data_IF_891264970566
#
_entry.id   IF_891264970566
#
_cell.length_a   1.000
_cell.length_b   1.000
_cell.length_c   1.000
_cell.angle_alpha   90.00
_cell.angle_beta   90.00
_cell.angle_gamma   90.00
#
_symmetry.space_group_name_H-M   'P 1'
#
loop_
_entity.id
_entity.type
_entity.pdbx_description
1 polymer ?
#
# COMPACT_ATOMS: atom_id res chain seq x y z
N UNK A 1 17.70 -30.10 6.66
CA UNK A 1 18.08 -29.36 5.29
C UNK A 1 17.56 -28.40 5.52
N UNK A 2 18.37 -27.10 5.37
CA UNK A 2 18.34 -25.42 5.29
C UNK A 2 17.99 -25.80 4.07
N UNK A 3 16.56 -25.64 3.91
CA UNK A 3 16.43 -24.65 2.35
C UNK A 3 16.16 -22.66 2.99
N UNK A 4 17.53 -22.12 2.62
CA UNK A 4 17.73 -20.51 2.78
C UNK A 4 17.33 -20.28 1.41
N UNK A 5 15.81 -19.78 1.74
CA UNK A 5 15.23 -18.99 0.66
C UNK A 5 15.29 -17.65 0.97
N UNK A 6 16.38 -17.35 -0.11
CA UNK A 6 17.35 -16.53 0.51
C UNK A 6 16.63 -14.52 -0.35
N UNK A 7 16.87 -13.95 0.44
CA UNK A 7 16.33 -12.39 0.11
C UNK A 7 17.71 -12.26 -1.23
N UNK A 8 17.75 -12.82 -1.69
CA UNK A 8 18.68 -12.30 -3.10
C UNK A 8 17.33 -11.66 -4.37
N UNK A 9 17.07 -10.66 -4.24
CA UNK A 9 15.96 -9.66 -5.41
C UNK A 9 16.90 -8.50 -5.65
N UNK A 10 17.97 -8.07 -5.65
CA UNK A 10 18.67 -7.02 -6.40
C UNK A 10 19.70 -8.07 -7.36
N UNK A 11 20.27 -9.09 -6.94
CA UNK A 11 21.67 -9.62 -7.82
C UNK A 11 20.98 -10.63 -8.68
N UNK A 12 20.14 -11.43 -8.71
CA UNK A 12 19.67 -12.27 -9.48
C UNK A 12 19.32 -11.50 -11.35
N UNK A 13 19.06 -10.53 -10.98
CA UNK A 13 18.86 -9.37 -12.41
C UNK A 13 19.91 -9.70 -13.14
N UNK A 14 21.04 -10.25 -13.25
CA UNK A 14 22.55 -9.60 -13.91
C UNK A 14 22.55 -10.93 -14.99
N UNK A 15 21.67 -12.21 -14.42
CA UNK A 15 22.55 -14.04 -14.76
C UNK A 15 21.50 -14.39 -15.52
N UNK A 16 19.92 -14.18 -15.81
CA UNK A 16 18.95 -14.95 -16.52
C UNK A 16 18.51 -13.65 -17.46
N UNK A 17 18.60 -13.88 -18.97
CA UNK A 17 17.93 -13.07 -19.65
C UNK A 17 16.93 -12.01 -19.42
N UNK A 18 16.61 -10.81 -20.15
CA UNK A 18 15.95 -10.12 -19.56
C UNK A 18 14.08 -10.48 -19.92
N UNK A 19 13.57 -10.46 -18.55
CA UNK A 19 12.66 -10.39 -18.23
C UNK A 19 11.12 -10.04 -19.33
N UNK A 20 11.39 -10.63 -20.03
CA UNK A 20 9.92 -10.11 -21.45
C UNK A 20 8.80 -10.84 -21.42
N UNK A 21 8.63 -11.89 -20.92
CA UNK A 21 7.47 -12.95 -20.82
C UNK A 21 6.59 -12.16 -20.00
N UNK A 22 5.52 -12.14 -20.27
CA UNK A 22 4.02 -12.28 -19.82
C UNK A 22 3.81 -13.20 -18.41
N UNK A 23 3.14 -12.70 -17.37
CA UNK A 23 3.36 -13.75 -15.96
C UNK A 23 2.86 -14.77 -16.12
N UNK A 24 2.59 -15.79 -15.63
CA UNK A 24 1.80 -17.20 -15.90
C UNK A 24 0.70 -17.14 -15.26
N UNK A 25 -0.48 -18.05 -15.25
CA UNK A 25 -1.53 -17.86 -13.77
C UNK A 25 -0.42 -18.57 -12.91
N UNK A 26 -0.07 -19.20 -12.64
CA UNK A 26 0.91 -19.86 -11.40
C UNK A 26 1.83 -18.96 -11.07
N UNK A 27 2.21 -18.38 -11.52
CA UNK A 27 2.73 -17.13 -11.06
C UNK A 27 2.54 -15.59 -10.23
N UNK A 28 0.85 -15.65 -11.24
CA UNK A 28 -0.12 -14.44 -10.96
C UNK A 28 -0.13 -15.13 -9.06
N UNK A 29 -0.45 -16.53 -8.95
CA UNK A 29 -1.13 -16.94 -7.59
C UNK A 29 -0.49 -16.88 -6.63
N UNK A 30 0.62 -17.20 -7.00
CA UNK A 30 1.99 -17.14 -6.15
C UNK A 30 2.09 -16.25 -5.52
N UNK A 31 2.12 -14.85 -6.27
CA UNK A 31 2.11 -13.73 -5.66
C UNK A 31 0.75 -12.72 -5.08
N UNK A 32 -0.48 -13.97 -5.62
CA UNK A 32 -1.50 -13.43 -4.60
C UNK A 32 -1.68 -14.52 -3.52
N UNK A 33 -1.10 -15.56 -3.02
CA UNK A 33 -0.67 -15.91 -1.98
C UNK A 33 0.19 -15.65 -1.25
N UNK A 34 1.07 -15.01 -1.27
CA UNK A 34 2.13 -13.99 -0.54
C UNK A 34 1.66 -13.08 -0.27
N UNK A 35 0.25 -12.21 -0.83
CA UNK A 35 0.03 -11.02 -0.43
C UNK A 35 0.45 -9.73 -1.24
N UNK A 36 1.28 -10.22 -2.46
CA UNK A 36 1.33 -9.36 -3.02
C UNK A 36 0.38 -8.63 -3.71
N UNK A 37 0.73 -7.08 -3.69
CA UNK A 37 0.24 -6.05 -4.75
C UNK A 37 0.74 -4.91 -5.10
N UNK A 38 -0.08 -4.23 -5.86
CA UNK A 38 0.29 -3.18 -6.08
C UNK A 38 -0.05 -1.81 -5.34
N UNK A 39 0.76 -0.94 -4.70
CA UNK A 39 -0.16 0.12 -3.81
C UNK A 39 0.58 1.68 -4.04
N UNK A 40 -0.36 2.27 -4.87
CA UNK A 40 -0.09 3.76 -4.53
C UNK A 40 0.08 4.86 -3.57
N UNK A 41 1.00 5.17 -2.42
CA UNK A 41 0.84 6.22 -1.76
C UNK A 41 0.74 7.22 -1.69
N UNK A 42 0.90 7.32 -2.85
CA UNK A 42 0.70 9.58 -2.79
C UNK A 42 -0.58 9.08 -3.36
N UNK A 43 -1.17 8.39 -4.34
CA UNK A 43 -2.59 8.55 -4.23
C UNK A 43 -3.80 8.26 -2.83
N UNK A 44 -3.32 7.67 -2.18
CA UNK A 44 -3.74 7.45 -0.90
C UNK A 44 -3.72 8.62 0.23
N UNK A 45 -2.77 8.88 0.37
CA UNK A 45 -2.13 10.04 0.63
C UNK A 45 -2.80 11.83 0.44
N UNK A 46 -2.87 11.98 -1.35
CA UNK A 46 -3.34 12.40 -1.64
C UNK A 46 -5.15 12.84 -1.32
N UNK A 47 -5.53 11.63 -1.93
CA UNK A 47 -6.76 11.80 -1.62
C UNK A 47 -7.63 11.78 0.36
N UNK A 48 -6.87 11.09 0.83
CA UNK A 48 -6.52 11.63 2.44
C UNK A 48 -6.96 12.99 2.63
N UNK A 49 -5.79 14.18 2.32
CA UNK A 49 -5.70 15.63 2.20
C UNK A 49 -6.96 16.06 1.15
N UNK A 50 -7.58 15.63 0.45
CA UNK A 50 -8.34 16.60 -0.04
C UNK A 50 -10.12 15.71 0.81
N UNK A 51 -10.37 15.04 1.03
CA UNK A 51 -11.15 14.49 2.23
C UNK A 51 -10.95 15.48 3.32
N UNK A 52 -9.69 15.33 3.86
CA UNK A 52 -9.71 16.45 5.45
C UNK A 52 -9.99 17.58 4.60
N UNK A 53 -9.92 18.22 3.58
CA UNK A 53 -9.95 19.59 3.69
C UNK A 53 -11.42 19.42 2.96
N UNK A 54 -12.09 18.64 2.53
CA UNK A 54 -13.68 19.13 2.00
C UNK A 54 -14.18 18.89 3.75
N UNK A 55 -13.40 17.94 5.01
CA UNK A 55 -14.15 17.77 5.96
C UNK A 55 -14.01 19.19 6.98
N UNK A 56 -12.55 19.18 6.72
CA UNK A 56 -12.13 20.45 7.34
C UNK A 56 -13.20 21.91 6.70
N UNK A 57 -13.95 22.21 5.63
CA UNK A 57 -14.44 23.27 5.15
C UNK A 57 -15.65 22.91 5.38
N UNK A 58 -16.48 21.83 5.64
CA UNK A 58 -17.45 21.80 6.13
C UNK A 58 -17.62 21.73 7.35
N UNK A 59 -16.46 21.33 8.72
CA UNK A 59 -17.01 21.12 9.54
C UNK A 59 -16.65 22.45 10.90
N UNK A 60 -15.29 23.06 10.33
CA UNK A 60 -15.27 24.44 10.93
C UNK A 60 -15.79 25.37 11.22
N UNK A 61 -16.69 25.86 9.95
CA UNK A 61 -18.19 26.74 10.77
C UNK A 61 -18.82 26.25 12.48
N UNK A 62 -19.19 24.82 12.06
CA UNK A 62 -19.98 24.41 13.28
C UNK A 62 -18.57 24.36 14.60
N UNK A 63 -17.39 23.69 14.63
CA UNK A 63 -16.33 23.52 15.64
C UNK A 63 -16.37 24.70 16.38
N UNK A 64 -16.42 26.50 15.18
CA UNK A 64 -15.93 27.25 15.57
C UNK A 64 -17.44 28.11 16.82
N UNK A 65 -18.75 27.39 16.28
CA UNK A 65 -19.49 27.39 17.33
C UNK A 65 -19.51 26.52 18.63
N UNK A 66 -19.05 25.29 18.59
CA UNK A 66 -18.76 24.77 19.40
C UNK A 66 -17.88 25.21 20.41
N UNK A 67 -16.75 25.77 20.12
CA UNK A 67 -15.61 26.73 20.95
C UNK A 67 -15.90 27.82 21.47
N UNK A 68 -16.91 28.58 20.66
CA UNK A 68 -17.35 30.08 21.42
C UNK A 68 -18.37 29.38 22.80
N UNK A 69 -19.30 28.28 22.37
CA UNK A 69 -19.91 27.91 23.33
C UNK A 69 -19.45 27.36 24.53
N UNK A 70 -18.48 26.91 24.54
CA UNK A 70 -17.36 26.76 25.75
C UNK A 70 -16.85 27.85 25.80
N UNK A 71 -15.73 28.68 25.21
CA UNK A 71 -15.27 29.81 25.75
C UNK A 71 -16.42 30.52 26.70
N UNK A 72 -17.68 30.54 25.95
CA UNK A 72 -19.10 31.40 26.78
C UNK A 72 -19.25 30.52 28.58
N UNK A 73 -18.82 29.22 28.28
CA UNK A 73 -19.26 28.52 29.52
C UNK A 73 -17.80 28.27 30.37
N UNK A 74 -16.38 28.70 29.97
CA UNK A 74 -15.64 28.81 31.33
C UNK A 74 -15.25 29.91 31.60
N UNK A 75 -15.78 31.30 30.71
CA UNK A 75 -15.82 32.52 31.46
C UNK A 75 -17.04 32.49 32.69
N UNK A 76 -18.60 31.86 31.96
CA UNK A 76 -19.27 31.92 33.34
C UNK A 76 -19.15 31.07 34.29
N UNK A 77 -18.35 30.28 34.43
CA UNK A 77 -17.57 29.69 35.61
C UNK A 77 -16.42 30.67 36.27
N UNK A 78 -15.75 31.43 35.62
CA UNK A 78 -14.52 31.71 35.82
C UNK A 78 -15.37 32.95 36.61
N UNK A 79 -16.10 33.43 36.15
CA UNK A 79 -17.41 35.20 36.80
C UNK A 79 -18.13 34.11 37.97
N UNK A 80 -18.26 33.30 37.93
CA UNK A 80 -18.95 32.56 39.19
C UNK A 80 -17.71 32.82 40.41
N UNK A 81 -18.90 33.04 41.94
CA UNK A 81 -17.65 33.44 43.01
C UNK A 81 -16.90 32.16 43.78
N UNK A 82 -16.88 31.12 42.97
CA UNK A 82 -16.10 29.68 43.60
C UNK A 82 -14.81 29.64 43.41
N UNK A 83 -13.82 29.13 44.25
CA UNK A 83 -12.39 28.69 43.53
C UNK A 83 -12.77 27.70 42.38
N UNK A 84 -11.83 28.38 41.41
CA UNK A 84 -11.51 27.90 39.90
C UNK A 84 -11.29 26.36 40.11
N UNK A 85 -10.66 26.21 40.95
CA UNK A 85 -9.89 24.67 41.55
C UNK A 85 -10.88 23.96 42.01
N UNK A 86 -11.83 24.01 42.38
CA UNK A 86 -13.41 23.07 42.47
C UNK A 86 -14.12 23.08 41.55
N UNK A 87 -13.60 23.50 40.17
CA UNK A 87 -14.71 23.57 39.08
C UNK A 87 -13.30 22.80 38.45
N UNK A 88 -12.10 22.01 38.51
CA UNK A 88 -11.45 21.28 37.12
C UNK A 88 -11.98 20.17 36.66
N UNK A 89 -12.68 19.55 37.96
CA UNK A 89 -13.41 18.35 36.91
C UNK A 89 -14.06 18.62 35.25
N UNK A 90 -15.04 19.91 35.66
CA UNK A 90 -16.01 19.84 35.00
C UNK A 90 -15.77 20.79 33.86
N UNK A 91 -14.23 21.44 33.77
CA UNK A 91 -13.89 21.94 32.85
C UNK A 91 -13.15 21.17 31.74
N UNK A 92 -12.33 20.21 32.58
CA UNK A 92 -12.13 18.89 31.82
C UNK A 92 -12.92 18.02 31.02
N UNK A 93 -14.16 17.75 31.60
CA UNK A 93 -15.32 17.06 31.10
C UNK A 93 -15.61 17.89 30.02
N UNK A 94 -16.07 19.21 29.99
CA UNK A 94 -16.42 19.84 29.04
C UNK A 94 -15.34 20.13 27.33
N UNK A 95 -14.21 20.52 28.26
CA UNK A 95 -13.31 20.45 27.01
C UNK A 95 -12.89 19.07 26.59
N UNK A 96 -13.26 18.04 27.59
CA UNK A 96 -13.30 16.76 26.80
C UNK A 96 -14.29 15.87 26.15
N UNK A 97 -15.00 16.57 26.25
CA UNK A 97 -16.81 16.02 25.24
C UNK A 97 -16.45 16.95 24.05
N UNK A 98 -15.32 18.62 24.11
CA UNK A 98 -15.91 19.24 23.09
C UNK A 98 -14.67 18.61 21.91
N UNK A 99 -13.58 18.50 22.53
CA UNK A 99 -12.33 17.93 21.69
C UNK A 99 -13.10 16.54 21.33
N UNK A 100 -13.66 15.48 21.76
CA UNK A 100 -14.21 14.39 21.10
C UNK A 100 -14.91 15.03 19.94
N UNK A 101 -16.10 15.77 20.31
CA UNK A 101 -16.84 16.06 19.25
C UNK A 101 -16.35 16.76 18.15
N UNK A 102 -15.15 17.57 18.17
CA UNK A 102 -14.20 17.90 16.96
C UNK A 102 -13.23 16.90 15.94
N UNK A 103 -12.66 16.53 17.31
CA UNK A 103 -11.47 15.10 16.84
C UNK A 103 -12.69 13.89 15.82
N UNK A 104 -13.66 13.62 16.51
CA UNK A 104 -14.16 11.74 15.70
C UNK A 104 -14.62 12.47 14.36
N UNK A 105 -15.73 13.14 14.18
CA UNK A 105 -15.77 13.68 13.18
C UNK A 105 -15.14 13.87 11.78
N UNK A 106 -13.62 14.80 12.21
CA UNK A 106 -12.38 15.00 11.38
C UNK A 106 -11.92 13.29 11.41
N UNK A 107 -11.77 12.57 11.79
CA UNK A 107 -10.43 11.66 12.16
C UNK A 107 -11.33 10.56 11.59
N UNK A 108 -12.62 10.20 11.79
CA UNK A 108 -13.09 9.19 11.42
C UNK A 108 -13.05 8.74 10.28
N UNK A 109 -14.18 9.51 9.39
CA UNK A 109 -13.88 9.42 7.88
C UNK A 109 -12.82 9.54 6.99
N UNK A 110 -11.68 10.05 7.53
CA UNK A 110 -10.28 10.53 6.71
C UNK A 110 -9.98 8.85 7.20
N UNK A 111 -9.92 8.18 8.39
CA UNK A 111 -9.42 6.87 8.49
C UNK A 111 -10.10 5.80 7.73
N UNK A 112 -12.18 5.96 7.72
CA UNK A 112 -12.48 5.56 6.88
C UNK A 112 -12.24 5.00 5.24
N UNK A 113 -11.82 6.34 5.03
CA UNK A 113 -11.48 6.59 3.21
C UNK A 113 -10.47 5.89 3.13
N UNK A 114 -9.29 6.22 4.02
CA UNK A 114 -7.42 5.82 4.48
C UNK A 114 -7.99 4.28 3.72
N UNK A 115 -9.15 3.45 4.72
CA UNK A 115 -9.20 2.02 4.65
C UNK A 115 -9.72 1.81 3.27
N UNK A 116 -10.82 2.05 3.19
CA UNK A 116 -11.58 1.86 1.69
C UNK A 116 -10.97 2.26 0.43
N UNK A 117 -9.73 3.11 0.34
CA UNK A 117 -8.95 3.27 -0.48
C UNK A 117 -7.95 2.48 -1.22
N UNK A 118 -6.92 1.72 0.61
CA UNK A 118 -6.06 0.53 0.54
C UNK A 118 -7.20 -0.41 -0.02
N UNK A 119 -8.16 -1.02 0.00
CA UNK A 119 -8.88 -2.46 0.29
C UNK A 119 -9.35 -1.92 -1.39
N UNK A 120 -9.38 -0.91 -2.14
CA UNK A 120 -9.82 -0.37 -3.53
C UNK A 120 -8.74 -1.09 -4.38
N UNK A 121 -7.47 -0.49 -3.86
CA UNK A 121 -6.27 -0.98 -4.70
C UNK A 121 -5.37 -2.25 -4.58
N UNK A 122 -5.59 -2.75 -3.51
CA UNK A 122 -5.02 -4.03 -3.32
C UNK A 122 -5.93 -5.06 -3.38
N UNK A 123 -7.40 -4.76 -3.15
CA UNK A 123 -8.65 -5.52 -3.38
C UNK A 123 -8.90 -6.47 -2.19
N UNK A 124 -9.61 -7.42 -1.58
CA UNK A 124 -9.59 -8.26 -0.73
C UNK A 124 -8.55 -9.34 -0.90
N UNK A 125 -7.71 -9.31 -0.24
CA UNK A 125 -6.81 -10.48 -0.42
C UNK A 125 -6.08 -10.14 1.56
N UNK A 126 -6.49 -11.66 1.80
CA UNK A 126 -6.10 -12.15 3.11
C UNK A 126 -4.98 -12.92 2.56
N UNK A 127 -3.68 -12.70 3.40
CA UNK A 127 -2.49 -13.36 3.48
C UNK A 127 -2.10 -13.02 4.70
N UNK A 128 -1.60 -14.26 5.52
CA UNK A 128 -0.88 -13.86 6.58
C UNK A 128 0.32 -14.17 7.10
N UNK A 129 0.70 -14.94 5.47
CA UNK A 129 2.50 -14.66 5.42
C UNK A 129 3.32 -13.41 5.97
N UNK A 130 2.95 -12.50 4.92
CA UNK A 130 3.19 -10.93 5.37
C UNK A 130 3.72 -10.62 7.01
N UNK A 131 3.10 -11.25 7.97
CA UNK A 131 3.08 -11.04 9.28
C UNK A 131 4.39 -11.99 10.03
N UNK A 132 4.50 -13.10 9.35
CA UNK A 132 6.15 -13.80 9.54
C UNK A 132 7.44 -12.82 9.68
N UNK A 133 7.28 -12.77 10.85
CA UNK A 133 9.10 -11.83 11.07
C UNK A 133 10.30 -12.11 10.18
N UNK A 134 10.46 -11.60 9.08
CA UNK A 134 11.74 -11.51 8.49
C UNK A 134 12.23 -10.76 8.91
N UNK A 135 13.41 -11.27 9.25
CA UNK A 135 14.62 -10.53 10.07
C UNK A 135 15.56 -10.39 8.76
N UNK A 136 15.67 -10.41 7.49
CA UNK A 136 16.18 -10.11 6.52
C UNK A 136 15.45 -8.55 6.12
N UNK A 137 14.61 -8.61 5.92
CA UNK A 137 13.56 -6.79 5.89
C UNK A 137 14.40 -5.65 7.43
N UNK A 138 14.43 -6.41 8.15
CA UNK A 138 15.07 -5.56 9.35
C UNK A 138 16.32 -5.35 9.32
N UNK A 139 17.43 -5.70 8.45
CA UNK A 139 19.06 -5.73 8.07
C UNK A 139 19.12 -4.41 7.55
N UNK A 140 19.53 -3.12 8.13
CA UNK A 140 19.89 -1.86 7.74
C UNK A 140 20.69 -1.45 6.50
N UNK A 141 21.38 -2.65 6.27
CA UNK A 141 22.27 -2.75 5.14
C UNK A 141 21.64 -2.53 3.67
N UNK A 142 20.52 -3.59 4.22
CA UNK A 142 19.58 -3.68 2.69
C UNK A 142 18.52 -2.33 2.79
N UNK A 143 18.32 -1.63 3.88
CA UNK A 143 17.71 -0.27 3.57
C UNK A 143 18.84 0.38 2.85
N UNK A 144 20.03 0.55 3.12
CA UNK A 144 21.23 1.68 2.79
C UNK A 144 21.44 1.36 0.80
N UNK A 145 21.41 0.09 0.81
CA UNK A 145 21.49 -0.25 -0.49
C UNK A 145 20.21 -0.36 -1.32
N UNK A 146 19.16 0.14 -1.00
CA UNK A 146 17.97 -0.23 -1.09
C UNK A 146 18.25 2.18 -1.73
N UNK A 147 18.67 2.69 -0.64
CA UNK A 147 18.42 4.36 -0.92
C UNK A 147 19.51 4.50 -1.62
N UNK A 148 20.65 3.87 -2.14
CA UNK A 148 21.52 4.18 -3.25
C UNK A 148 21.33 2.94 -4.45
N UNK A 149 20.19 2.67 -4.79
CA UNK A 149 19.65 2.04 -5.60
C UNK A 149 19.23 2.94 -6.87
N UNK A 150 18.96 2.37 -8.38
CA UNK A 150 18.41 3.19 -9.00
C UNK A 150 17.12 3.43 -8.92
N UNK A 151 16.26 2.55 -7.82
CA UNK A 151 14.65 3.29 -7.17
C UNK A 151 14.87 4.00 -6.02
N UNK A 152 15.83 3.63 -5.28
CA UNK A 152 15.78 5.29 -4.23
C UNK A 152 16.24 6.45 -4.93
N UNK A 153 16.81 6.52 -5.99
CA UNK A 153 17.12 7.23 -6.86
C UNK A 153 15.93 7.96 -7.45
N UNK A 154 15.13 7.28 -8.34
CA UNK A 154 13.90 7.21 -8.82
C UNK A 154 13.02 7.90 -7.75
N UNK A 155 12.49 7.18 -6.35
CA UNK A 155 12.10 7.67 -5.32
C UNK A 155 12.40 9.15 -4.69
N UNK A 156 13.53 9.58 -5.18
CA UNK A 156 14.04 10.77 -4.86
C UNK A 156 13.83 11.93 -5.80
N UNK A 157 13.94 11.52 -7.15
CA UNK A 157 13.43 12.46 -8.42
C UNK A 157 11.94 13.05 -8.10
N UNK A 158 11.17 12.00 -8.00
CA UNK A 158 9.93 12.02 -7.59
C UNK A 158 9.24 12.35 -6.71
N UNK A 159 10.24 12.67 -5.45
CA UNK A 159 9.50 13.19 -4.11
C UNK A 159 10.34 15.07 -4.51
N UNK A 160 11.18 15.15 -5.27
CA UNK A 160 11.75 16.60 -5.96
C UNK A 160 10.88 16.87 -6.76
N UNK A 161 10.53 16.10 -7.77
CA UNK A 161 9.38 16.74 -8.83
C UNK A 161 7.84 17.18 -7.68
N UNK A 162 7.38 16.48 -7.14
CA UNK A 162 6.29 16.79 -6.14
C UNK A 162 6.64 17.80 -5.37
N UNK A 163 7.55 18.18 -4.69
CA UNK A 163 7.93 19.64 -3.83
C UNK A 163 7.52 20.27 -4.57
N UNK A 164 8.11 20.03 -6.12
CA UNK A 164 8.17 21.34 -7.02
C UNK A 164 6.93 21.79 -7.34
N UNK A 165 6.26 20.66 -7.96
CA UNK A 165 4.70 21.52 -7.71
C UNK A 165 3.72 21.89 -7.36
N UNK A 166 3.66 21.04 -6.35
CA UNK A 166 3.24 21.54 -4.89
C UNK A 166 3.56 23.24 -4.20
N UNK A 167 4.58 23.08 -4.19
CA UNK A 167 5.43 24.37 -4.01
C UNK A 167 5.26 25.74 -5.13
N UNK A 168 5.02 25.30 -6.44
CA UNK A 168 5.29 26.07 -7.78
C UNK A 168 3.28 26.18 -7.37
N UNK A 169 2.54 25.72 -7.37
CA UNK A 169 1.33 25.81 -6.98
C UNK A 169 0.77 26.67 -5.77
N UNK A 170 0.88 26.53 -4.65
CA UNK A 170 1.29 27.72 -3.53
C UNK A 170 1.91 28.39 -3.43
N UNK A 171 2.68 28.57 -4.19
CA UNK A 171 3.48 29.87 -4.50
C UNK A 171 3.21 30.84 -5.45
N UNK A 172 2.55 30.19 -6.37
CA UNK A 172 2.09 30.99 -7.28
C UNK A 172 0.48 31.83 -6.87
N UNK A 173 -0.34 30.64 -5.80
CA UNK A 173 -1.62 31.55 -5.36
C UNK A 173 -0.84 32.63 -4.27
N UNK A 174 0.09 32.41 -3.53
CA UNK A 174 0.65 33.36 -2.33
C UNK A 174 1.20 34.57 -2.79
N UNK A 175 1.76 34.46 -4.04
CA UNK A 175 2.47 35.49 -4.81
C UNK A 175 1.02 36.30 -5.34
N UNK A 176 -0.06 35.84 -5.91
CA UNK A 176 -1.17 36.92 -6.14
C UNK A 176 -2.15 37.05 -5.50
N UNK A 177 -2.08 36.30 -4.50
CA UNK A 177 -3.10 36.73 -3.14
C UNK A 177 -1.87 38.18 -1.65
N UNK A 178 -0.74 37.65 -2.34
CA UNK A 178 0.25 39.00 -1.10
C UNK A 178 -0.21 40.30 -1.20
N UNK A 179 -1.01 40.37 -2.48
CA UNK A 179 -1.37 42.01 -3.02
C UNK A 179 -2.16 42.60 -2.32
N UNK A 180 -3.09 41.74 -2.00
CA UNK A 180 -4.57 41.91 -1.30
C UNK A 180 -4.27 41.92 0.56
N UNK A 181 -3.18 41.23 0.93
CA UNK A 181 -2.97 41.16 2.15
C UNK A 181 -2.63 42.58 3.08
N UNK A 182 -1.80 43.48 2.93
CA UNK A 182 -2.08 45.01 3.24
C UNK A 182 -3.67 45.49 3.63
N UNK A 183 -4.24 45.15 2.39
CA UNK A 183 -5.92 45.29 2.79
C UNK A 183 -6.43 44.86 3.95
N UNK A 184 -6.12 43.49 3.93
CA UNK A 184 -6.53 42.91 5.75
C UNK A 184 -5.76 43.27 7.03
N UNK A 185 -4.62 44.44 7.14
CA UNK A 185 -4.41 44.50 8.24
C UNK A 185 -5.30 46.04 8.41
N UNK A 186 -6.09 46.76 7.62
CA UNK A 186 -6.76 47.87 8.23
C UNK A 186 -7.91 47.66 8.15
N UNK A 187 -8.52 45.62 8.23
CA UNK A 187 -9.96 45.26 8.56
C UNK A 187 -10.23 45.08 10.02
N UNK A 188 -11.10 45.04 10.19
CA UNK A 188 -11.95 44.44 11.57
C UNK A 188 -11.19 43.47 11.71
N UNK A 189 -10.75 42.61 13.07
CA UNK A 189 -10.29 41.27 13.28
C UNK A 189 -11.29 40.27 12.58
N UNK A 190 -12.48 40.16 13.01
CA UNK A 190 -13.26 39.45 12.52
C UNK A 190 -13.35 39.21 11.11
N UNK A 191 -13.28 40.38 10.22
CA UNK A 191 -13.49 40.19 8.61
C UNK A 191 -12.08 39.97 8.65
N UNK A 192 -11.10 40.18 8.59
CA UNK A 192 -9.66 40.18 8.42
C UNK A 192 -9.27 38.58 8.91
N UNK A 193 -9.73 37.81 9.97
CA UNK A 193 -9.91 36.77 10.14
C UNK A 193 -10.46 35.54 9.04
N UNK A 194 -12.02 36.06 8.96
CA UNK A 194 -13.04 35.30 7.68
C UNK A 194 -12.18 34.76 6.45
N UNK A 195 -11.94 36.10 6.17
CA UNK A 195 -11.15 36.68 4.87
C UNK A 195 -9.76 35.54 4.17
N UNK A 196 -8.56 35.92 5.90
CA UNK A 196 -7.34 34.74 5.69
C UNK A 196 -8.09 33.57 5.62
N UNK A 197 -9.08 33.15 6.05
CA UNK A 197 -9.63 31.59 6.27
C UNK A 197 -9.83 31.21 4.24
N UNK A 198 -10.81 32.08 3.65
CA UNK A 198 -10.88 31.82 2.77
C UNK A 198 -10.12 31.94 2.12
N UNK A 199 -8.42 33.09 2.03
CA UNK A 199 -7.34 32.53 1.38
C UNK A 199 -6.97 31.41 1.55
N UNK A 200 -6.40 30.92 2.95
CA UNK A 200 -5.76 29.65 3.39
C UNK A 200 -6.94 28.35 2.98
N UNK A 201 -7.81 28.46 3.05
CA UNK A 201 -8.66 26.95 2.42
C UNK A 201 -8.48 27.19 0.81
N UNK A 202 -8.59 28.30 0.48
CA UNK A 202 -8.21 28.33 -1.09
C UNK A 202 -6.71 27.71 -2.12
N UNK A 203 -5.57 27.95 -1.16
CA UNK A 203 -4.38 27.49 -1.14
C UNK A 203 -4.49 26.34 -1.32
N UNK A 204 -4.68 25.55 0.43
CA UNK A 204 -5.13 24.21 0.87
C UNK A 204 -5.50 23.39 -0.82
N UNK A 205 -7.31 23.72 -1.32
CA UNK A 205 -7.93 23.23 -1.57
C UNK A 205 -6.95 23.02 -3.23
N UNK A 206 -6.24 24.37 -3.67
CA UNK A 206 -5.70 23.76 -5.15
C UNK A 206 -4.56 22.74 -4.75
N UNK A 207 -3.62 23.09 -3.69
CA UNK A 207 -2.63 22.53 -3.39
C UNK A 207 -2.73 21.05 -3.41
N UNK A 208 -4.05 20.77 -2.72
CA UNK A 208 -4.51 18.92 -2.60
C UNK A 208 -4.87 18.64 -3.58
N UNK A 209 -5.32 19.23 -4.27
CA UNK A 209 -5.97 19.14 -5.79
C UNK A 209 -5.12 18.51 -6.72
N UNK A 210 -3.51 19.48 -6.76
CA UNK A 210 -2.54 19.56 -7.90
C UNK A 210 -1.81 17.82 -7.19
N UNK A 211 -1.94 17.24 -6.14
CA UNK A 211 -1.57 16.48 -5.13
C UNK A 211 -2.03 15.32 -5.59
N UNK A 212 -3.07 15.05 -5.78
CA UNK A 212 -4.42 14.38 -5.62
C UNK A 212 -3.59 13.78 -7.29
N UNK A 213 -3.51 15.07 -8.33
CA UNK A 213 -3.46 14.18 -9.72
C UNK A 213 -2.13 13.67 -10.09
N UNK A 214 -1.21 14.20 -8.77
CA UNK A 214 0.46 13.36 -8.87
C UNK A 214 0.04 12.17 -8.60
N UNK A 215 -0.95 11.77 -7.25
CA UNK A 215 -1.36 10.24 -7.05
C UNK A 215 -2.13 9.57 -8.10
N UNK A 216 -3.03 10.03 -8.72
CA UNK A 216 -3.74 9.46 -9.92
C UNK A 216 -2.45 9.16 -10.70
N UNK A 217 -1.26 9.90 -11.52
CA UNK A 217 -0.30 9.26 -11.76
C UNK A 217 0.77 8.14 -11.77
N UNK A 218 1.02 8.34 -9.60
CA UNK A 218 1.50 7.27 -9.21
C UNK A 218 0.70 6.16 -9.12
N UNK A 219 -0.68 5.84 -9.26
CA UNK A 219 -1.64 4.79 -9.57
C UNK A 219 -1.20 4.10 -11.24
N UNK A 220 -0.61 4.35 -11.66
CA UNK A 220 -0.55 4.30 -12.99
C UNK A 220 1.06 3.29 -13.44
N UNK A 221 1.87 4.34 -13.08
CA UNK A 221 3.41 3.97 -12.73
C UNK A 221 3.54 2.81 -11.30
N UNK A 222 2.50 3.09 -10.45
CA UNK A 222 2.62 1.79 -9.37
C UNK A 222 2.30 0.13 -9.82
N UNK A 223 1.12 0.12 -10.98
CA UNK A 223 0.76 -0.56 -11.47
C UNK A 223 1.44 -1.24 -12.46
N UNK A 224 1.93 -0.14 -13.24
CA UNK A 224 3.20 -0.93 -14.23
C UNK A 224 4.13 -1.24 -13.54
N UNK A 225 4.49 -0.52 -12.71
CA UNK A 225 5.79 -1.74 -12.10
C UNK A 225 5.72 -2.76 -11.35
N UNK A 226 4.21 -3.32 -10.41
CA UNK A 226 3.87 -4.20 -10.00
C UNK A 226 3.67 -5.45 -11.35
N UNK A 227 3.41 -5.03 -12.30
CA UNK A 227 3.25 -6.01 -13.37
C UNK A 227 4.44 -5.97 -14.30
N UNK A 228 5.30 -5.30 -14.02
CA UNK A 228 6.79 -5.72 -14.93
C UNK A 228 7.52 -6.27 -13.67
N UNK A 229 7.32 -6.13 -12.29
CA UNK A 229 7.99 -7.44 -11.03
C UNK A 229 7.68 -8.73 -11.56
N UNK A 230 6.50 -9.23 -12.15
CA UNK A 230 5.49 -10.02 -12.29
C UNK A 230 6.39 -10.59 -13.67
N UNK A 231 6.59 -10.10 -14.76
CA UNK A 231 7.19 -10.02 -15.69
C UNK A 231 8.01 -11.67 -15.41
N UNK A 232 8.33 -12.81 -16.54
CA UNK A 232 9.51 -13.35 -16.36
C UNK A 232 10.49 -13.68 -17.58
N UNK A 233 11.51 -14.67 -17.37
CA UNK A 233 12.21 -14.81 -18.56
C UNK A 233 11.87 -16.04 -18.81
N UNK A 234 12.45 -16.15 -19.90
CA UNK A 234 12.22 -17.39 -20.87
C UNK A 234 12.65 -18.66 -20.10
N UNK A 235 13.43 -18.42 -19.95
CA UNK A 235 14.10 -19.71 -19.03
C UNK A 235 12.88 -19.96 -17.78
N UNK A 236 12.82 -18.83 -16.65
CA UNK A 236 11.69 -18.95 -16.30
C UNK A 236 10.27 -19.72 -15.96
N UNK A 237 9.95 -19.14 -17.26
CA UNK A 237 8.45 -19.66 -18.16
C UNK A 237 8.72 -21.22 -17.94
N UNK A 238 9.42 -21.68 -18.97
CA UNK A 238 10.47 -23.47 -19.18
C UNK A 238 9.95 -24.08 -18.03
N UNK A 239 10.91 -23.63 -16.94
CA UNK A 239 11.31 -24.04 -15.65
C UNK A 239 10.10 -24.66 -15.16
N UNK A 240 8.92 -23.34 -14.97
CA UNK A 240 7.37 -23.29 -14.60
C UNK A 240 7.09 -24.70 -15.40
N UNK A 241 7.04 -24.61 -16.79
CA UNK A 241 6.38 -25.40 -17.29
C UNK A 241 6.90 -26.95 -17.04
N UNK A 242 8.11 -27.33 -16.80
CA UNK A 242 8.55 -28.17 -16.44
C UNK A 242 8.38 -28.95 -14.89
N UNK A 243 7.85 -27.77 -13.92
CA UNK A 243 7.73 -28.01 -12.52
C UNK A 243 5.76 -28.60 -13.03
N UNK A 244 5.36 -28.06 -13.40
CA UNK A 244 3.71 -28.83 -13.96
C UNK A 244 3.45 -29.73 -14.45
N UNK A 245 4.07 -29.83 -15.66
CA UNK A 245 4.01 -31.45 -16.34
C UNK A 245 4.88 -32.47 -16.33
N UNK A 246 6.27 -31.64 -15.62
CA UNK A 246 7.42 -32.80 -15.77
C UNK A 246 7.83 -33.17 -17.09
N UNK A 247 9.71 -33.13 -16.59
CA UNK A 247 10.38 -32.91 -17.87
C UNK A 247 10.41 -34.00 -18.76
N UNK A 248 10.02 -33.51 -19.93
CA UNK A 248 9.79 -34.50 -20.83
C UNK A 248 10.72 -35.65 -20.81
N UNK A 249 12.11 -35.08 -20.57
CA UNK A 249 13.14 -36.43 -20.78
C UNK A 249 13.02 -37.47 -19.68
N UNK A 250 12.43 -37.14 -18.76
CA UNK A 250 12.15 -38.20 -17.25
C UNK A 250 11.26 -38.81 -17.72
N UNK A 251 9.76 -37.97 -18.21
CA UNK A 251 8.51 -38.90 -18.95
C UNK A 251 8.68 -40.01 -19.94
N UNK A 252 9.66 -39.43 -20.92
CA UNK A 252 10.36 -40.69 -21.76
C UNK A 252 11.21 -41.59 -21.13
N UNK A 253 12.33 -41.43 -19.87
CA UNK A 253 13.13 -42.70 -19.47
C UNK A 253 12.27 -43.16 -18.45
N UNK A 254 11.24 -42.42 -18.10
CA UNK A 254 9.75 -43.78 -17.11
C UNK A 254 9.17 -44.53 -18.40
N UNK A 255 8.96 -44.11 -19.60
CA UNK A 255 7.91 -44.52 -20.75
C UNK A 255 8.87 -45.70 -21.06
N UNK A 256 10.46 -46.00 -21.31
CA UNK A 256 11.11 -46.54 -22.23
C UNK A 256 11.83 -47.58 -20.99
N UNK A 257 11.61 -47.43 -19.58
CA UNK A 257 11.96 -48.27 -18.44
C UNK A 257 10.74 -48.91 -18.31
N UNK A 258 9.77 -48.46 -18.18
CA UNK A 258 8.28 -49.41 -18.36
C UNK A 258 8.37 -50.83 -19.43
N UNK A 259 8.72 -49.97 -20.70
CA UNK A 259 8.56 -50.88 -22.03
C UNK A 259 9.24 -51.82 -21.72
N UNK A 260 11.11 -52.04 -21.25
CA UNK A 260 12.00 -52.72 -20.95
C UNK A 260 11.59 -53.69 -19.84
N UNK A 261 11.20 -53.44 -18.56
CA UNK A 261 10.63 -53.86 -17.62
C UNK A 261 9.34 -55.50 -18.15
N UNK A 262 8.69 -54.42 -19.08
CA UNK A 262 7.36 -55.10 -19.69
C UNK A 262 8.17 -56.37 -20.64
N UNK A 263 8.94 -56.33 -21.01
CA UNK A 263 9.55 -57.37 -22.51
C UNK A 263 10.43 -57.79 -21.36
N UNK A 264 11.44 -57.52 -20.22
CA UNK A 264 11.86 -58.78 -19.08
C UNK A 264 11.02 -59.42 -18.55
N UNK A 265 9.40 -59.42 -18.26
CA UNK A 265 8.73 -59.51 -17.37
C UNK A 265 8.16 -60.96 -18.23
N UNK A 266 7.53 -60.29 -19.60
CA UNK A 266 7.45 -61.48 -20.33
C UNK A 266 8.77 -62.96 -20.48
N UNK A 267 9.92 -62.22 -20.39
CA UNK A 267 10.71 -63.45 -20.30
C UNK A 267 10.64 -64.42 -19.08
N UNK A 268 10.60 -63.51 -17.76
CA UNK A 268 10.76 -64.14 -16.92
C UNK A 268 9.40 -64.99 -16.04
N UNK A 269 8.09 -64.74 -16.95
CA UNK A 269 6.53 -65.65 -16.93
C UNK A 269 7.25 -66.94 -17.66
N UNK A 270 7.99 -67.35 -18.74
CA UNK A 270 8.50 -68.55 -19.69
C UNK A 270 9.14 -69.06 -18.77
N UNK A 271 10.07 -68.66 -17.65
CA UNK A 271 10.48 -69.91 -16.61
C UNK A 271 10.18 -70.22 -15.21
N UNK A 272 8.82 -69.34 -15.21
CA UNK A 272 8.10 -69.59 -13.53
C UNK A 272 7.36 -70.89 -13.62
N UNK A 273 7.86 -71.35 -12.58
CA UNK A 273 6.92 -72.93 -12.45
C UNK A 273 5.74 -72.95 -11.71
N UNK A 274 5.39 -72.32 -11.31
CA UNK A 274 4.02 -71.65 -10.93
C UNK A 274 3.97 -69.79 -10.86
N UNK A 275 2.43 -69.81 -11.63
CA UNK A 275 2.15 -68.64 -11.37
C UNK A 275 0.76 -68.10 -10.78
N UNK A 276 0.76 -67.26 -9.70
CA UNK A 276 -0.20 -67.03 -8.30
C UNK A 276 -0.71 -65.62 -8.95
N UNK A 277 -2.32 -65.47 -9.68
CA UNK A 277 -3.09 -64.51 -9.77
C UNK A 277 -3.71 -64.58 -9.21
N UNK A 278 -4.18 -63.32 -8.71
CA UNK A 278 -5.71 -62.43 -8.30
C UNK A 278 -5.97 -61.92 -9.25
N UNK A 279 -7.12 -62.11 -10.07
CA UNK A 279 -7.87 -61.54 -11.37
C UNK A 279 -7.92 -60.40 -11.80
N UNK A 280 -7.85 -59.29 -10.88
CA UNK A 280 -7.93 -58.05 -10.61
C UNK A 280 -6.51 -56.90 -10.26
N UNK A 281 -5.91 -57.85 -9.30
CA UNK A 281 -4.84 -56.19 -8.22
C UNK A 281 -3.84 -57.08 -8.76
N UNK A 282 -3.12 -58.26 -8.67
CA UNK A 282 -1.70 -58.46 -8.79
C UNK A 282 -1.66 -59.76 -9.19
N UNK A 283 -0.39 -60.07 -10.51
CA UNK A 283 -0.34 -61.39 -10.69
C UNK A 283 1.43 -61.47 -10.41
N UNK A 284 1.83 -62.54 -9.79
CA UNK A 284 3.57 -63.28 -9.18
C UNK A 284 3.76 -64.17 -9.99
N UNK A 285 4.96 -63.81 -11.00
CA UNK A 285 5.34 -65.01 -11.00
C UNK A 285 6.74 -65.58 -10.64
#
# INVERSE_FOLDING_TARGET
MTVTAIGLWPEIYALNGEKSQAPTPQKRQKARQQGQGWHSPDFQSGLGLLVGFVLLRLYLPWAGQLMGGVESQILAMASSAGPFAQNLGSVVEVGGHVALEILVPLVLPILVAGLLVGLLQSGFRFSLVPLAPDFNRLNPINGLQHMFSKDGLWLLIKGLLKLLIIGMVAGFLIWHQVLSYPALLSQPLGVAVHQGFLLLTAVLWRAALAYILIGIADIGYQYWAFQSSLKMSTQEVRDEFKEVEGDPRIKGKRRDMARKLARTGLRQVKEAQVVITNPTHYAVA
#
